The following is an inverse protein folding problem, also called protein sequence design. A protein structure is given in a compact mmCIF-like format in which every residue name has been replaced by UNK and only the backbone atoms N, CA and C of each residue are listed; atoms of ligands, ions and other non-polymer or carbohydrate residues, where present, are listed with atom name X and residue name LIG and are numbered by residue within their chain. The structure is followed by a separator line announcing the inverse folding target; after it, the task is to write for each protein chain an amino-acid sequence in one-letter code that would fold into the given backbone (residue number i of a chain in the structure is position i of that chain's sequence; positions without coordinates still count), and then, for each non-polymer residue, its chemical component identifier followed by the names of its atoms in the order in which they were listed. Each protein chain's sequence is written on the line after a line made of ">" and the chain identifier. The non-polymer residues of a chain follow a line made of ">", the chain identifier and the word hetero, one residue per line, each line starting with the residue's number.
data_IF_793539923737
#
_entry.id   IF_793539923737
#
_cell.length_a   1.000
_cell.length_b   1.000
_cell.length_c   1.000
_cell.angle_alpha   90.00
_cell.angle_beta   90.00
_cell.angle_gamma   90.00
#
_symmetry.space_group_name_H-M   'P 1'
#
loop_
_entity.id
_entity.type
_entity.pdbx_description
1 polymer ?
#
# COMPACT_ATOMS: atom_id res chain seq x y z
N UNK A 1 -21.53 -20.23 -4.69
CA UNK A 1 -20.09 -19.44 -4.33
C UNK A 1 -19.40 -19.43 -5.85
N UNK A 2 -19.49 -18.80 -6.45
CA UNK A 2 -18.88 -19.08 -7.82
C UNK A 2 -17.36 -18.65 -7.72
N UNK A 3 -16.56 -20.17 -8.13
CA UNK A 3 -15.32 -20.87 -7.85
C UNK A 3 -14.08 -19.92 -8.15
N UNK A 4 -14.57 -19.37 -9.41
CA UNK A 4 -13.97 -18.32 -10.27
C UNK A 4 -13.04 -17.25 -9.69
N UNK A 5 -14.55 -16.49 -9.15
CA UNK A 5 -14.82 -15.43 -8.49
C UNK A 5 -13.65 -15.29 -6.94
N UNK A 6 -13.86 -16.50 -6.34
CA UNK A 6 -12.58 -16.89 -5.32
C UNK A 6 -11.30 -17.05 -5.86
N UNK A 7 -11.13 -18.12 -6.68
CA UNK A 7 -9.85 -18.11 -7.25
C UNK A 7 -9.14 -16.67 -7.58
N UNK A 8 -9.86 -16.04 -8.36
CA UNK A 8 -9.52 -14.62 -9.12
C UNK A 8 -9.43 -13.43 -7.75
N UNK A 9 -10.24 -13.39 -6.94
CA UNK A 9 -9.91 -12.64 -5.55
C UNK A 9 -8.93 -13.04 -4.64
N UNK A 10 -8.62 -13.95 -4.58
CA UNK A 10 -7.76 -14.82 -3.83
C UNK A 10 -5.87 -14.10 -4.58
N UNK A 11 -6.15 -14.84 -5.69
CA UNK A 11 -4.55 -14.43 -6.41
C UNK A 11 -4.67 -12.70 -6.73
N UNK A 12 -5.46 -12.09 -6.95
CA UNK A 12 -5.78 -10.61 -6.68
C UNK A 12 -5.21 -10.26 -5.56
N UNK A 13 -5.53 -10.40 -4.05
CA UNK A 13 -5.37 -10.50 -2.71
C UNK A 13 -3.18 -10.64 -2.66
N UNK A 14 -3.04 -12.11 -3.19
CA UNK A 14 -1.41 -12.70 -3.23
C UNK A 14 -0.66 -11.54 -4.27
N UNK A 15 -0.90 -11.29 -5.18
CA UNK A 15 -0.58 -10.19 -6.27
C UNK A 15 -0.45 -9.06 -5.22
N UNK A 16 -1.15 -8.35 -5.16
CA UNK A 16 -1.28 -7.20 -4.09
C UNK A 16 -0.37 -7.25 -2.84
N UNK A 17 -0.32 -7.90 -2.12
CA UNK A 17 0.56 -7.99 -1.16
C UNK A 17 1.99 -8.30 -1.69
N UNK A 18 2.54 -8.97 -2.67
CA UNK A 18 4.13 -9.38 -2.94
C UNK A 18 4.44 -8.30 -3.79
N UNK A 19 3.55 -7.53 -4.52
CA UNK A 19 4.00 -5.91 -4.86
C UNK A 19 4.34 -4.83 -3.35
N UNK A 20 3.48 -4.92 -2.70
CA UNK A 20 3.94 -4.00 -1.17
C UNK A 20 4.51 -4.57 -0.77
N UNK A 21 4.96 -5.97 -0.52
CA UNK A 21 5.61 -6.23 1.33
C UNK A 21 7.11 -6.23 0.35
N UNK A 22 8.13 -6.34 -0.36
CA UNK A 22 8.93 -6.00 -0.54
C UNK A 22 9.45 -4.61 -0.50
N UNK A 23 8.69 -3.99 -1.40
CA UNK A 23 8.65 -2.44 -1.10
C UNK A 23 8.84 -1.97 0.19
N UNK A 24 8.00 -1.79 0.96
CA UNK A 24 8.07 -1.52 2.53
C UNK A 24 9.03 -2.17 3.12
N UNK A 25 9.35 -3.40 3.12
CA UNK A 25 11.12 -3.54 3.43
C UNK A 25 12.68 -2.77 2.68
N UNK A 26 11.98 -3.07 1.90
CA UNK A 26 13.57 -2.38 1.22
C UNK A 26 13.51 -1.31 1.76
N UNK A 27 12.11 -0.06 1.97
CA UNK A 27 12.33 1.25 2.57
C UNK A 27 12.51 1.27 4.27
N UNK A 28 12.10 0.35 4.80
CA UNK A 28 12.34 -0.14 6.23
C UNK A 28 13.83 -0.17 6.26
N UNK A 29 14.24 -0.90 5.43
CA UNK A 29 15.94 -2.01 5.05
C UNK A 29 16.66 -0.93 4.81
N UNK A 30 16.78 0.11 4.28
CA UNK A 30 18.02 0.81 3.06
C UNK A 30 17.59 2.28 3.50
N UNK A 31 16.07 2.94 4.37
CA UNK A 31 16.14 4.06 4.34
C UNK A 31 16.38 4.74 3.26
N UNK A 32 16.17 4.69 1.89
CA UNK A 32 16.29 5.28 0.86
C UNK A 32 14.84 5.00 0.09
N UNK A 33 14.09 6.73 -0.01
CA UNK A 33 13.28 6.81 -0.52
C UNK A 33 13.63 8.13 -1.96
N UNK A 34 14.60 8.21 -1.92
CA UNK A 34 14.79 9.91 -3.35
C UNK A 34 14.71 9.14 -4.63
N UNK A 35 13.96 8.06 -5.14
CA UNK A 35 13.18 7.59 -6.38
C UNK A 35 11.98 7.48 -6.10
N UNK A 36 11.56 7.91 -4.80
CA UNK A 36 10.03 7.53 -4.97
C UNK A 36 9.35 8.61 -4.52
N UNK A 37 7.95 8.83 -5.26
CA UNK A 37 7.12 9.70 -5.64
C UNK A 37 6.18 9.80 -3.92
N UNK A 38 6.26 10.98 -3.30
CA UNK A 38 5.31 11.16 -2.43
C UNK A 38 3.62 11.20 -2.93
N UNK A 39 3.53 11.42 -3.66
CA UNK A 39 2.00 12.00 -4.51
C UNK A 39 1.72 10.40 -4.90
N UNK A 40 2.22 9.74 -5.48
CA UNK A 40 1.89 8.33 -5.56
C UNK A 40 1.30 7.92 -4.40
N UNK A 41 2.29 7.57 -3.76
CA UNK A 41 1.72 6.48 -2.46
C UNK A 41 0.38 7.50 -1.83
N UNK A 42 0.57 8.71 -1.37
CA UNK A 42 -0.84 9.57 -0.89
C UNK A 42 -2.08 8.98 -1.83
N UNK A 43 -2.30 8.84 -3.19
CA UNK A 43 -3.48 8.35 -4.01
C UNK A 43 -3.53 6.94 -3.74
N UNK A 44 -2.41 6.22 -4.05
CA UNK A 44 -2.77 4.96 -3.57
C UNK A 44 -3.13 4.74 -2.35
N UNK A 45 -2.95 5.77 -0.61
CA UNK A 45 -3.57 5.44 0.33
C UNK A 45 -4.99 5.76 0.30
N UNK A 46 -5.27 6.92 -0.67
CA UNK A 46 -6.43 7.24 -1.33
C UNK A 46 -8.03 6.49 -1.63
N UNK A 47 -7.16 5.76 -3.02
CA UNK A 47 -7.64 4.85 -3.47
C UNK A 47 -7.71 3.37 -2.84
N UNK A 48 -6.54 3.14 -1.73
CA UNK A 48 -7.32 1.81 -1.31
C UNK A 48 -8.32 2.20 -0.21
N UNK A 49 -8.38 3.17 0.31
CA UNK A 49 -9.03 3.17 1.08
C UNK A 49 -10.49 3.39 0.65
N UNK A 50 -11.17 3.73 -0.85
CA UNK A 50 -12.34 3.19 -1.51
C UNK A 50 -12.43 2.21 -1.47
N UNK A 51 -11.56 1.44 -1.56
CA UNK A 51 -11.58 -0.12 -2.18
C UNK A 51 -11.53 -0.48 -0.68
N UNK A 52 -11.00 -0.43 0.43
CA UNK A 52 -11.57 -1.14 1.28
C UNK A 52 -13.02 -0.95 1.75
N UNK A 53 -13.73 -0.17 1.46
CA UNK A 53 -14.89 0.73 2.17
C UNK A 53 -15.57 -0.10 1.36
N UNK A 54 -15.24 -0.04 -0.43
CA UNK A 54 -16.12 -1.11 -1.41
C UNK A 54 -16.25 -1.91 -1.01
N UNK A 55 -15.17 -2.84 -0.16
CA UNK A 55 -15.11 -3.99 0.31
C UNK A 55 -15.76 -4.55 1.09
N UNK A 56 -15.95 -3.87 2.07
CA UNK A 56 -16.52 -3.99 3.49
C UNK A 56 -18.07 -3.67 3.09
N UNK A 57 -18.61 -2.74 2.42
CA UNK A 57 -20.40 -2.61 1.52
C UNK A 57 -20.32 -3.73 0.97
N UNK A 58 -19.68 -4.67 -0.07
CA UNK A 58 -19.76 -5.80 -0.79
C UNK A 58 -19.77 -6.85 -0.11
N UNK A 59 -19.41 -6.97 1.03
CA UNK A 59 -18.91 -8.52 2.29
C UNK A 59 -17.32 -8.73 1.36
N UNK A 60 -16.85 -8.29 0.44
CA UNK A 60 -15.81 -9.13 -0.19
C UNK A 60 -14.55 -9.09 1.03
N UNK A 61 -14.40 -10.05 1.51
CA UNK A 61 -13.45 -10.48 2.23
C UNK A 61 -11.39 -9.83 1.88
N UNK A 62 -11.89 -10.77 0.24
CA UNK A 62 -10.43 -10.19 -0.42
C UNK A 62 -10.17 -8.84 -0.90
N UNK A 63 -11.11 -8.33 -1.36
CA UNK A 63 -11.20 -6.68 -1.43
C UNK A 63 -10.60 -5.99 0.02
N UNK A 64 -11.64 -5.81 1.12
CA UNK A 64 -10.91 -5.25 2.04
C UNK A 64 -9.69 -5.53 2.81
N UNK A 65 -9.30 -6.97 2.73
CA UNK A 65 -8.47 -7.72 3.08
C UNK A 65 -6.84 -6.38 2.09
N UNK A 66 -6.86 -6.77 1.03
CA UNK A 66 -6.08 -6.80 0.39
C UNK A 66 -5.80 -4.60 0.91
N UNK A 67 -6.75 -4.35 0.50
CA UNK A 67 -6.70 -3.19 0.53
C UNK A 67 -6.81 -2.11 1.69
N UNK A 68 -6.61 -2.97 2.66
CA UNK A 68 -5.84 -2.59 4.47
C UNK A 68 -4.60 -2.80 4.30
N UNK A 69 -4.12 -3.62 3.73
CA UNK A 69 -2.45 -4.20 3.53
C UNK A 69 -1.91 -2.79 3.04
N UNK A 70 -2.57 -2.46 1.57
CA UNK A 70 -2.02 -1.12 1.03
C UNK A 70 -2.35 -0.07 1.63
N UNK A 71 -3.09 0.67 2.55
CA UNK A 71 -3.15 0.95 3.38
C UNK A 71 -2.39 1.60 4.45
N UNK A 72 -2.17 0.30 4.76
CA UNK A 72 -1.09 0.07 6.28
C UNK A 72 0.40 0.60 5.16
N UNK A 73 1.19 -0.30 4.04
CA UNK A 73 2.16 0.30 3.35
C UNK A 73 2.70 1.23 2.92
N UNK A 74 1.30 2.06 2.09
CA UNK A 74 1.38 3.76 1.59
C UNK A 74 1.56 4.25 3.15
N UNK A 75 0.92 4.33 4.32
CA UNK A 75 1.23 5.10 5.39
C UNK A 75 2.83 5.01 6.14
N UNK A 76 3.04 3.91 6.19
CA UNK A 76 4.68 3.12 6.30
C UNK A 76 5.68 4.39 5.47
N UNK A 77 5.42 3.79 4.29
CA UNK A 77 6.38 4.43 2.97
C UNK A 77 5.83 6.36 2.76
N UNK A 78 5.12 6.57 2.93
CA UNK A 78 4.71 8.00 3.19
C UNK A 78 5.22 8.89 4.13
N UNK A 79 5.59 8.20 5.72
CA UNK A 79 6.62 8.53 6.53
C UNK A 79 7.41 8.13 6.27
N UNK A 80 8.22 7.18 5.78
CA UNK A 80 9.94 7.66 5.46
C UNK A 80 10.08 8.45 4.41
N UNK A 81 9.23 8.58 3.52
CA UNK A 81 9.63 10.07 2.78
C UNK A 81 9.91 11.24 3.19
N UNK A 82 8.37 11.29 4.08
CA UNK A 82 8.34 12.53 4.66
C UNK A 82 9.47 12.84 5.75
N UNK A 83 10.00 12.06 6.20
CA UNK A 83 11.82 11.92 7.03
C UNK A 83 12.86 12.24 6.38
N UNK A 84 12.66 11.58 5.23
CA UNK A 84 14.04 11.56 4.75
C UNK A 84 14.03 13.36 3.85
N UNK A 85 12.74 13.73 3.41
CA UNK A 85 12.40 14.70 3.10
C UNK A 85 12.90 16.30 4.25
N UNK A 86 12.19 16.04 5.21
CA UNK A 86 12.82 16.77 6.30
C UNK A 86 14.22 17.09 6.47
N UNK A 87 14.73 15.93 6.55
CA UNK A 87 16.11 15.68 7.17
C UNK A 87 17.07 16.23 5.62
N UNK A 88 16.52 16.48 4.54
CA UNK A 88 17.61 16.90 3.27
C UNK A 88 17.26 18.38 2.66
N UNK A 89 15.94 18.70 3.93
CA UNK A 89 16.37 20.52 3.18
C UNK A 89 16.83 21.29 4.96
N UNK A 90 16.75 20.38 5.92
CA UNK A 90 18.02 21.02 7.15
C UNK A 90 19.20 21.52 6.17
N UNK A 91 19.62 22.97 6.31
CA UNK A 91 21.19 23.18 6.07
C UNK A 91 22.06 22.50 7.47
N UNK A 92 23.12 21.91 6.93
CA UNK A 92 23.97 21.51 8.00
C UNK A 92 24.60 22.65 8.63
#
# INVERSE_FOLDING_TARGET
>A
MNLAIEIIGWMGFTTSLLMLLPQVFKVIKTRDTKSLSLFMFILTFLNALIWFSFGLLTKSMQLYIANACAMTASIIIIVYIIINLIKSKKPQ
#
